data_IF_174268316207
#
_entry.id   IF_174268316207
#
_cell.length_a   1.000
_cell.length_b   1.000
_cell.length_c   1.000
_cell.angle_alpha   90.00
_cell.angle_beta   90.00
_cell.angle_gamma   90.00
#
_symmetry.space_group_name_H-M   'P 1'
#
loop_
_entity.id
_entity.type
_entity.pdbx_description
1 polymer ?
#
# COMPACT_ATOMS: atom_id res chain seq x y z
N UNK A 1 8.14 -7.30 -10.35
CA UNK A 1 7.96 -8.19 -9.86
C UNK A 1 7.82 -8.14 -8.44
N UNK A 2 7.11 -9.07 -7.81
CA UNK A 2 6.23 -9.35 -6.65
C UNK A 2 6.99 -10.17 -5.77
N UNK A 3 7.20 -10.57 -4.83
CA UNK A 3 7.93 -11.68 -3.51
C UNK A 3 7.27 -11.38 -2.30
N UNK A 4 6.17 -12.42 -2.22
CA UNK A 4 5.62 -12.40 -1.03
C UNK A 4 5.89 -12.52 -0.18
N UNK A 5 5.64 -12.33 1.50
CA UNK A 5 6.44 -12.11 3.11
C UNK A 5 5.21 -12.85 3.48
N UNK A 6 4.20 -13.25 2.83
CA UNK A 6 3.60 -14.11 3.69
C UNK A 6 3.53 -15.62 4.38
N UNK A 7 3.61 -16.47 5.34
CA UNK A 7 3.92 -17.74 5.74
C UNK A 7 4.38 -17.53 7.31
N UNK A 8 5.37 -17.95 7.68
CA UNK A 8 5.67 -17.95 9.15
C UNK A 8 6.10 -16.73 9.47
N UNK A 9 5.71 -16.46 10.53
CA UNK A 9 7.04 -15.54 11.72
C UNK A 9 7.01 -15.81 12.66
N UNK A 10 8.55 -15.16 13.26
CA UNK A 10 8.76 -15.61 14.89
C UNK A 10 7.82 -14.60 15.28
N UNK A 11 7.02 -14.80 16.20
CA UNK A 11 6.26 -14.08 17.20
C UNK A 11 6.80 -14.02 18.48
N UNK A 12 7.40 -12.60 19.06
CA UNK A 12 8.11 -12.94 20.63
C UNK A 12 6.89 -11.59 21.31
N UNK A 13 6.36 -12.14 22.70
CA UNK A 13 6.22 -10.77 23.08
C UNK A 13 7.39 -10.32 24.00
N UNK A 14 6.95 -9.14 24.07
CA UNK A 14 8.04 -7.89 24.42
C UNK A 14 8.10 -7.15 26.32
N UNK A 15 6.32 -7.37 26.78
CA UNK A 15 6.11 -6.93 27.48
C UNK A 15 6.03 -8.00 28.49
N UNK A 16 4.95 -8.81 28.54
CA UNK A 16 5.10 -10.43 29.35
C UNK A 16 5.75 -11.67 28.29
N UNK A 17 7.07 -11.35 28.86
CA UNK A 17 7.82 -12.65 28.81
C UNK A 17 7.69 -14.29 29.44
N UNK A 18 6.48 -14.28 30.36
CA UNK A 18 5.60 -15.18 30.56
C UNK A 18 4.75 -16.52 29.35
N UNK A 19 5.08 -15.46 28.59
CA UNK A 19 3.89 -16.14 27.20
C UNK A 19 5.18 -16.58 26.15
N UNK A 20 5.07 -17.98 25.41
CA UNK A 20 6.49 -18.19 25.17
C UNK A 20 6.21 -17.66 23.57
N UNK A 21 7.45 -17.71 23.11
CA UNK A 21 7.79 -17.23 21.54
C UNK A 21 7.24 -18.86 20.92
N UNK A 22 6.64 -18.27 19.45
CA UNK A 22 6.25 -18.96 18.56
C UNK A 22 6.41 -18.50 17.21
N UNK A 23 6.19 -19.67 16.84
CA UNK A 23 6.15 -19.80 15.02
C UNK A 23 4.55 -19.60 14.38
N UNK A 24 4.03 -17.95 13.85
CA UNK A 24 2.78 -18.28 13.75
C UNK A 24 2.75 -17.67 12.56
N UNK A 25 1.68 -17.76 11.53
CA UNK A 25 0.89 -17.54 9.98
C UNK A 25 0.57 -16.47 9.77
N UNK A 26 1.14 -15.35 9.14
CA UNK A 26 0.92 -14.59 8.35
C UNK A 26 0.47 -14.44 6.94
N UNK A 27 -0.20 -13.38 6.91
CA UNK A 27 -1.15 -12.57 7.27
C UNK A 27 -2.13 -12.65 8.49
N UNK A 28 -2.52 -12.39 9.73
CA UNK A 28 -3.98 -12.46 10.24
C UNK A 28 -3.42 -11.70 11.80
N UNK A 29 -5.21 -11.28 11.93
CA UNK A 29 -4.90 -10.68 13.40
C UNK A 29 -4.47 -11.35 14.74
N UNK A 30 -3.64 -10.70 15.08
CA UNK A 30 -2.83 -11.59 16.88
C UNK A 30 -3.78 -12.50 17.20
N UNK A 31 -5.22 -11.82 17.66
CA UNK A 31 -6.28 -12.41 18.01
C UNK A 31 -6.84 -13.86 17.37
N UNK A 32 -6.92 -14.32 16.23
CA UNK A 32 -6.80 -14.94 15.81
C UNK A 32 -5.81 -16.05 15.44
N UNK A 33 -5.06 -15.79 15.56
CA UNK A 33 -3.82 -16.89 15.72
C UNK A 33 -3.04 -17.51 17.41
N UNK A 34 -2.79 -16.60 18.12
CA UNK A 34 -2.50 -16.45 19.61
C UNK A 34 -3.75 -17.55 20.80
N UNK A 35 -2.58 -18.29 21.28
CA UNK A 35 -3.89 -19.17 21.87
C UNK A 35 -5.42 -18.58 22.76
N UNK A 36 -6.29 -19.16 22.64
CA UNK A 36 -7.62 -18.68 22.91
C UNK A 36 -7.48 -18.27 24.21
N UNK A 37 -6.54 -18.61 25.48
CA UNK A 37 -6.58 -18.17 26.90
C UNK A 37 -6.12 -16.94 26.56
N UNK A 38 -5.54 -16.36 25.93
CA UNK A 38 -4.67 -14.81 25.78
C UNK A 38 -6.25 -13.83 25.68
N UNK A 39 -7.23 -13.09 26.40
CA UNK A 39 -7.75 -12.28 26.11
C UNK A 39 -7.26 -11.25 25.22
N UNK A 40 -8.47 -10.53 24.13
CA UNK A 40 -7.87 -9.00 23.31
C UNK A 40 -7.67 -8.18 24.40
N UNK A 41 -7.86 -8.01 25.57
CA UNK A 41 -7.22 -7.10 26.19
C UNK A 41 -5.68 -7.27 26.58
N UNK A 42 -5.62 -8.15 26.88
CA UNK A 42 -4.15 -8.98 27.15
C UNK A 42 -3.03 -9.20 26.06
N UNK A 43 -4.02 -9.25 24.78
CA UNK A 43 -2.94 -9.01 23.66
C UNK A 43 -2.60 -7.59 23.47
N UNK A 44 -3.62 -7.07 23.14
CA UNK A 44 -3.53 -5.16 23.14
C UNK A 44 -2.77 -4.48 24.24
N UNK A 45 -2.43 -4.82 25.51
CA UNK A 45 -2.07 -4.43 26.79
C UNK A 45 -0.65 -4.92 26.68
N UNK A 46 0.09 -5.58 25.03
CA UNK A 46 1.43 -6.53 24.84
C UNK A 46 2.02 -5.53 23.87
N UNK A 47 3.52 -5.39 23.59
CA UNK A 47 4.03 -5.47 22.45
C UNK A 47 4.95 -6.49 22.27
N UNK A 48 5.07 -6.31 21.01
CA UNK A 48 4.73 -7.64 19.86
C UNK A 48 5.76 -7.60 19.23
N UNK A 49 6.88 -8.29 18.77
CA UNK A 49 7.78 -8.44 18.03
C UNK A 49 7.65 -9.55 17.03
N UNK A 50 7.66 -9.35 15.79
CA UNK A 50 7.81 -10.51 14.65
C UNK A 50 9.13 -10.04 13.79
N UNK A 51 9.26 -11.54 13.44
CA UNK A 51 10.34 -11.28 12.39
C UNK A 51 10.11 -12.49 11.56
N UNK A 52 10.71 -12.19 9.81
CA UNK A 52 10.93 -12.64 9.41
C UNK A 52 12.04 -12.80 8.71
N UNK A 53 12.72 -13.94 8.00
CA UNK A 53 13.70 -13.88 7.45
C UNK A 53 13.45 -14.72 5.70
N UNK A 54 14.37 -13.36 4.83
CA UNK A 54 14.43 -13.84 3.40
C UNK A 54 16.05 -13.80 2.68
N UNK A 55 15.74 -14.75 1.87
CA UNK A 55 17.05 -14.88 1.21
C UNK A 55 17.49 -13.83 -0.13
N UNK A 56 18.06 -12.90 -0.22
CA UNK A 56 18.09 -11.85 -1.27
C UNK A 56 19.64 -12.28 -2.46
N UNK A 57 19.56 -12.50 -3.20
CA UNK A 57 20.89 -12.74 -4.09
C UNK A 57 21.01 -11.94 -5.29
N UNK A 58 21.81 -11.85 -5.87
CA UNK A 58 22.52 -10.89 -6.82
C UNK A 58 21.54 -10.27 -7.88
N UNK A 59 20.48 -11.10 -8.29
CA UNK A 59 19.25 -10.50 -9.11
C UNK A 59 18.64 -9.93 -8.99
N UNK A 60 17.97 -9.92 -7.73
CA UNK A 60 17.41 -8.99 -6.64
C UNK A 60 17.65 -8.06 -5.92
N UNK A 61 19.19 -7.96 -6.08
CA UNK A 61 19.80 -6.95 -5.38
C UNK A 61 20.02 -6.23 -6.97
N UNK A 62 20.15 -6.74 -7.84
CA UNK A 62 20.02 -5.72 -9.51
C UNK A 62 19.21 -4.81 -9.86
N UNK A 63 17.97 -4.74 -8.73
CA UNK A 63 16.77 -4.17 -9.22
C UNK A 63 17.26 -2.44 -8.56
N UNK A 64 17.14 -1.62 -9.16
CA UNK A 64 17.50 0.24 -8.39
C UNK A 64 16.46 0.40 -7.35
N UNK A 65 15.10 -0.12 -7.39
CA UNK A 65 14.48 0.16 -6.16
C UNK A 65 13.72 -0.88 -6.03
N UNK A 66 13.35 -1.15 -4.51
CA UNK A 66 12.95 -2.17 -4.05
C UNK A 66 11.36 -1.76 -2.83
N UNK A 67 10.07 -1.80 -2.91
CA UNK A 67 9.23 -0.72 -1.98
C UNK A 67 8.80 -2.31 -1.13
N UNK A 68 9.00 -2.27 -0.03
CA UNK A 68 8.37 -2.90 1.02
C UNK A 68 7.00 -2.64 1.07
N UNK A 69 5.56 -3.52 1.05
CA UNK A 69 4.01 -2.83 0.98
C UNK A 69 3.36 -3.32 2.24
N UNK A 70 3.17 -2.69 2.99
CA UNK A 70 2.25 -3.60 3.93
C UNK A 70 1.02 -2.46 4.05
N UNK A 71 -0.03 -3.53 3.99
CA UNK A 71 -1.63 -3.08 3.84
C UNK A 71 -2.52 -3.68 5.11
N UNK A 72 -3.35 -3.05 5.54
CA UNK A 72 -3.91 -3.48 6.93
C UNK A 72 -3.41 -3.70 7.90
N UNK A 73 -2.31 -3.10 8.43
CA UNK A 73 -1.38 -2.92 9.56
C UNK A 73 -2.48 -2.23 10.58
N UNK A 74 -2.79 -2.82 11.51
CA UNK A 74 -4.01 -2.52 12.60
C UNK A 74 -2.86 -2.34 13.58
N UNK A 75 -2.66 -1.17 15.00
CA UNK A 75 -1.77 -0.76 15.69
C UNK A 75 -0.73 -0.16 15.16
N UNK A 76 0.12 0.77 15.89
CA UNK A 76 0.90 1.56 15.77
C UNK A 76 2.34 0.51 15.74
N UNK A 77 2.94 0.48 14.82
CA UNK A 77 3.85 -0.86 14.64
C UNK A 77 5.51 -0.19 14.01
N UNK A 78 6.24 0.28 14.53
CA UNK A 78 7.42 0.30 13.87
C UNK A 78 8.54 -0.75 12.66
N UNK A 79 8.68 -0.88 11.49
CA UNK A 79 9.02 -1.45 10.64
C UNK A 79 10.40 -1.48 10.50
N UNK A 80 11.41 -2.48 10.86
CA UNK A 80 12.74 -2.82 10.76
C UNK A 80 13.21 -3.64 9.80
N UNK A 81 14.47 -3.18 9.14
CA UNK A 81 14.96 -4.21 8.29
C UNK A 81 16.47 -3.95 8.55
N UNK A 82 16.86 -5.41 9.41
CA UNK A 82 18.37 -5.83 9.35
C UNK A 82 18.89 -4.95 10.74
N UNK A 83 18.11 -4.87 11.38
CA UNK A 83 17.97 -4.16 12.84
C UNK A 83 17.73 -2.41 12.36
N UNK A 84 17.78 -2.01 11.23
CA UNK A 84 17.51 -0.60 11.41
C UNK A 84 16.29 -0.51 11.20
N UNK A 85 15.19 0.43 11.41
CA UNK A 85 14.01 1.45 11.94
C UNK A 85 14.42 1.88 10.28
N UNK A 86 12.76 1.74 9.20
CA UNK A 86 12.95 2.14 8.52
C UNK A 86 11.75 2.84 7.89
N UNK A 87 10.60 2.87 8.99
CA UNK A 87 9.02 3.80 8.86
C UNK A 87 8.16 3.04 9.93
N UNK A 88 7.28 4.20 10.11
CA UNK A 88 6.25 3.89 10.70
C UNK A 88 5.11 3.57 10.25
N UNK A 89 4.17 2.62 10.93
CA UNK A 89 2.65 2.40 10.54
C UNK A 89 2.21 2.73 11.69
N UNK A 90 1.26 4.40 11.52
CA UNK A 90 0.95 5.15 12.29
C UNK A 90 -0.85 5.12 12.20
N UNK A 91 -1.40 4.17 11.68
CA UNK A 91 -2.50 4.03 11.14
C UNK A 91 -3.45 5.21 10.33
N UNK A 92 -2.87 6.09 10.20
CA UNK A 92 -3.05 6.85 9.25
C UNK A 92 -3.45 6.91 7.79
N UNK A 93 -2.76 5.42 7.18
CA UNK A 93 -2.92 5.23 6.24
C UNK A 93 -3.18 3.87 5.89
N UNK A 94 -4.24 2.89 4.83
CA UNK A 94 -4.67 1.99 4.75
C UNK A 94 -3.07 1.16 4.32
N UNK A 95 -2.34 1.55 3.29
CA UNK A 95 -1.45 0.90 3.27
C UNK A 95 -0.14 1.86 3.22
N UNK A 96 1.16 1.28 3.34
CA UNK A 96 2.45 1.63 3.74
C UNK A 96 3.13 0.86 2.59
N UNK A 97 4.05 2.07 1.87
CA UNK A 97 4.90 1.91 0.94
C UNK A 97 6.21 2.37 1.30
N UNK A 98 7.73 1.66 0.95
CA UNK A 98 9.00 2.54 1.23
C UNK A 98 9.44 1.60 0.39
N UNK A 99 10.52 2.67 -0.08
CA UNK A 99 11.94 1.81 -0.98
C UNK A 99 12.88 1.78 0.42
N UNK A 100 12.93 0.11 0.46
CA UNK A 100 14.22 -0.63 1.39
C UNK A 100 15.15 -0.69 0.69
N UNK A 101 15.28 -0.57 -0.47
CA UNK A 101 16.53 -0.86 -1.22
C UNK A 101 17.88 -0.65 -0.80
N UNK A 102 17.99 0.45 -0.30
CA UNK A 102 19.45 0.60 0.56
C UNK A 102 19.61 0.46 1.58
N UNK A 103 18.51 -1.19 2.42
CA UNK A 103 19.19 -1.25 3.68
C UNK A 103 19.07 -3.06 3.17
N UNK A 104 18.63 -3.48 1.97
CA UNK A 104 18.63 -5.03 1.28
C UNK A 104 20.69 -5.16 1.54
N UNK A 105 20.46 -6.57 2.02
CA UNK A 105 21.90 -7.00 1.44
C UNK A 105 22.32 -7.91 0.90
N UNK A 106 23.41 -8.77 0.38
CA UNK A 106 23.26 -10.44 -0.29
C UNK A 106 23.21 -11.27 0.89
N UNK A 107 22.16 -12.10 0.80
CA UNK A 107 21.87 -13.44 1.41
C UNK A 107 20.98 -13.24 2.56
N UNK A 108 20.83 -13.59 3.33
CA UNK A 108 19.81 -13.50 4.87
C UNK A 108 19.74 -11.82 5.04
N UNK A 109 18.32 -11.74 4.75
CA UNK A 109 17.50 -10.40 5.40
C UNK A 109 16.85 -10.47 6.95
N UNK A 110 16.40 -10.02 7.71
CA UNK A 110 15.71 -10.08 8.21
C UNK A 110 14.33 -9.10 8.88
N UNK A 111 13.47 -9.02 8.04
CA UNK A 111 11.94 -7.81 8.24
C UNK A 111 11.71 -8.44 10.14
N UNK A 112 11.45 -6.94 10.40
CA UNK A 112 10.81 -7.35 11.78
C UNK A 112 10.14 -6.08 11.75
N UNK A 113 8.46 -6.49 12.51
CA UNK A 113 7.71 -5.55 12.66
C UNK A 113 7.44 -5.19 13.98
N UNK A 114 7.56 -4.57 15.01
CA UNK A 114 7.17 -4.12 16.46
C UNK A 114 6.08 -3.16 16.61
N UNK A 115 5.02 -4.23 17.18
CA UNK A 115 3.93 -3.56 17.36
C UNK A 115 3.74 -2.71 18.31
N UNK A 116 4.15 -1.69 18.95
CA UNK A 116 4.52 -0.96 20.32
C UNK A 116 2.94 -0.04 20.83
N UNK A 117 2.91 0.09 22.56
CA UNK A 117 2.13 0.68 22.80
C UNK A 117 2.56 2.28 22.17
N UNK A 118 1.36 3.12 21.72
CA UNK A 118 1.20 4.18 21.46
C UNK A 118 0.99 4.95 22.51
N UNK A 119 2.24 5.57 22.79
CA UNK A 119 2.73 6.62 23.40
C UNK A 119 1.66 7.56 23.45
N UNK A 120 0.65 7.97 24.45
CA UNK A 120 -0.37 8.63 24.30
C UNK A 120 -0.31 10.03 23.77
N UNK A 121 0.28 10.46 22.93
CA UNK A 121 0.32 12.12 22.16
C UNK A 121 -1.19 12.40 22.16
N UNK A 122 -1.53 13.03 23.43
CA UNK A 122 -3.19 13.70 23.21
C UNK A 122 -3.42 14.51 22.02
N UNK A 123 -3.63 13.48 20.70
CA UNK A 123 -4.21 14.45 19.63
C UNK A 123 -5.77 14.66 20.21
N UNK A 124 -6.02 15.82 20.19
CA UNK A 124 -7.23 16.10 20.64
C UNK A 124 -8.23 15.36 19.19
N UNK A 125 -9.66 15.46 19.99
CA UNK A 125 -10.51 14.53 19.31
C UNK A 125 -10.96 15.19 18.08
N UNK A 126 -10.41 17.52 17.90
CA UNK A 126 -10.98 17.65 16.52
C UNK A 126 -9.61 17.31 15.37
N UNK A 127 -8.59 16.62 15.68
CA UNK A 127 -7.61 16.69 14.38
C UNK A 127 -8.09 14.95 14.00
N UNK A 128 -8.43 14.39 14.81
CA UNK A 128 -9.45 13.18 14.44
C UNK A 128 -10.08 13.22 13.21
N UNK A 129 -11.28 14.12 13.13
CA UNK A 129 -12.11 14.60 12.75
C UNK A 129 -11.75 15.04 11.44
N UNK A 130 -10.71 15.88 11.50
CA UNK A 130 -10.20 16.82 10.39
C UNK A 130 -9.62 15.99 9.55
N UNK A 131 -8.79 14.64 9.94
CA UNK A 131 -8.40 13.54 9.53
C UNK A 131 -9.47 12.84 8.43
N UNK A 132 -10.59 12.42 9.03
CA UNK A 132 -12.04 11.97 8.39
C UNK A 132 -12.44 12.67 7.39
N UNK A 133 -12.83 14.01 7.53
CA UNK A 133 -13.05 14.96 6.61
C UNK A 133 -12.35 14.69 5.28
N UNK A 134 -10.96 14.36 5.34
CA UNK A 134 -10.37 14.77 4.46
C UNK A 134 -9.74 13.59 3.31
N UNK A 135 -10.55 12.45 3.34
CA UNK A 135 -10.50 11.29 2.24
C UNK A 135 -11.22 10.64 2.70
N UNK A 136 -11.63 9.72 1.86
CA UNK A 136 -12.51 8.44 1.53
C UNK A 136 -11.86 7.22 1.94
N UNK A 137 -10.64 7.25 2.07
CA UNK A 137 -9.65 5.88 1.95
C UNK A 137 -8.85 5.88 3.93
N UNK A 138 -9.51 6.93 4.55
CA UNK A 138 -9.43 6.55 6.19
C UNK A 138 -9.38 5.14 6.37
N UNK A 139 -8.61 4.13 6.58
CA UNK A 139 -8.93 2.73 7.52
C UNK A 139 -9.60 3.30 9.06
N UNK A 140 -10.46 2.95 9.48
CA UNK A 140 -11.26 2.67 10.67
C UNK A 140 -10.86 1.32 11.21
N UNK A 141 -9.41 1.64 11.93
CA UNK A 141 -9.97 0.29 12.51
C UNK A 141 -11.03 -0.06 13.71
N UNK A 142 -12.00 -1.46 12.85
CA UNK A 142 -13.29 -1.63 13.81
C UNK A 142 -13.36 -2.48 14.96
N UNK A 143 -11.71 -2.49 15.40
CA UNK A 143 -11.37 -3.27 16.64
C UNK A 143 -10.29 -3.07 17.45
N UNK A 144 -9.98 -3.36 18.59
CA UNK A 144 -9.16 -3.17 19.23
C UNK A 144 -7.81 -3.98 19.06
N UNK A 145 -7.97 -4.53 17.47
CA UNK A 145 -7.01 -6.01 17.42
C UNK A 145 -5.63 -5.55 16.43
N UNK A 146 -4.81 -6.03 17.27
CA UNK A 146 -3.25 -5.76 16.70
C UNK A 146 -2.91 -7.11 15.09
N UNK A 147 -2.02 -6.93 14.53
CA UNK A 147 -1.67 -7.62 13.29
C UNK A 147 -1.65 -7.15 12.50
N UNK A 148 -1.60 -8.50 10.78
CA UNK A 148 -1.66 -7.57 9.61
C UNK A 148 -2.34 -8.53 8.71
N UNK A 149 -3.47 -7.70 7.74
CA UNK A 149 -4.41 -7.57 7.53
C UNK A 149 -4.78 -8.27 5.99
N UNK A 150 -3.76 -7.75 5.60
CA UNK A 150 -3.36 -8.12 3.96
C UNK A 150 -1.81 -8.22 3.85
N UNK A 151 -1.61 -9.28 2.60
CA UNK A 151 -0.38 -10.12 2.14
C UNK A 151 0.43 -9.36 2.00
N UNK A 152 1.78 -8.84 3.05
CA UNK A 152 2.83 -8.63 3.23
C UNK A 152 3.69 -8.63 2.03
N UNK A 153 4.21 -7.73 1.09
CA UNK A 153 4.88 -8.19 0.22
C UNK A 153 6.34 -7.08 -0.66
N UNK A 154 7.61 -7.47 -0.92
CA UNK A 154 8.24 -6.68 -1.63
C UNK A 154 7.79 -6.55 -3.47
N UNK A 155 7.87 -5.36 -3.74
CA UNK A 155 7.57 -4.66 -5.14
C UNK A 155 9.27 -4.53 -5.98
N UNK A 156 9.31 -5.56 -6.56
CA UNK A 156 10.69 -5.17 -7.07
C UNK A 156 11.00 -4.33 -8.47
N UNK A 157 11.46 -2.94 -8.67
CA UNK A 157 10.84 -1.83 -9.48
C UNK A 157 12.03 -2.11 -10.07
N UNK A 158 12.17 -2.77 -11.57
CA UNK A 158 13.47 -2.79 -12.57
C UNK A 158 13.46 -0.36 -13.45
N UNK A 159 12.43 -0.21 -14.29
CA UNK A 159 12.57 1.07 -14.84
C UNK A 159 11.75 2.15 -14.21
N UNK A 160 10.52 1.87 -14.22
CA UNK A 160 9.53 3.05 -13.30
C UNK A 160 8.82 2.74 -12.28
N UNK A 161 8.70 3.79 -11.80
CA UNK A 161 7.64 3.41 -10.27
C UNK A 161 6.58 4.82 -10.50
N UNK A 162 5.23 3.96 -10.20
CA UNK A 162 3.96 4.75 -10.37
C UNK A 162 4.08 5.75 -9.20
N UNK A 163 3.67 6.85 -9.40
CA UNK A 163 3.93 7.87 -8.47
C UNK A 163 2.54 7.68 -7.63
N UNK A 164 1.57 8.52 -8.45
CA UNK A 164 0.33 8.89 -8.46
C UNK A 164 -0.61 8.48 -9.56
N UNK A 165 -1.72 8.58 -9.62
CA UNK A 165 -2.60 8.67 -10.68
C UNK A 165 -4.11 10.27 -10.05
N UNK A 166 -3.96 10.78 -11.39
CA UNK A 166 -4.82 11.30 -11.02
C UNK A 166 -5.92 11.33 -11.97
N UNK A 167 -7.45 11.94 -11.88
CA UNK A 167 -8.23 11.89 -12.78
C UNK A 167 -8.83 12.96 -13.41
N UNK A 168 -9.60 13.40 -14.41
CA UNK A 168 -10.30 14.70 -14.59
C UNK A 168 -11.52 14.25 -15.70
N UNK A 169 -12.97 14.85 -14.99
CA UNK A 169 -14.12 14.76 -15.66
C UNK A 169 -14.06 15.76 -16.09
N UNK A 170 -14.48 16.20 -17.50
CA UNK A 170 -14.53 17.10 -19.22
C UNK A 170 -15.96 16.98 -19.11
N UNK A 171 -16.95 17.38 -18.79
CA UNK A 171 -18.28 17.13 -19.13
C UNK A 171 -18.28 18.57 -20.31
N UNK A 172 -19.42 17.98 -21.58
CA UNK A 172 -19.94 18.37 -22.58
C UNK A 172 -21.69 19.15 -22.36
N UNK A 173 -21.92 20.28 -23.11
CA UNK A 173 -23.13 20.38 -22.89
C UNK A 173 -24.31 19.53 -23.96
N UNK A 174 -23.58 18.51 -24.58
CA UNK A 174 -24.88 17.55 -25.26
C UNK A 174 -24.42 16.15 -24.45
N UNK A 175 -23.81 16.23 -22.77
CA UNK A 175 -23.85 15.28 -22.08
C UNK A 175 -23.02 14.22 -22.46
N UNK A 176 -22.17 14.29 -22.90
CA UNK A 176 -20.96 13.53 -23.09
C UNK A 176 -19.80 13.81 -22.01
N UNK A 177 -18.93 12.80 -21.69
CA UNK A 177 -17.64 13.54 -20.99
C UNK A 177 -16.56 13.08 -21.60
N UNK A 178 -15.26 13.45 -21.31
CA UNK A 178 -13.96 13.33 -21.50
C UNK A 178 -13.49 13.19 -20.29
N UNK A 179 -12.59 12.03 -19.99
CA UNK A 179 -12.30 11.40 -18.93
C UNK A 179 -10.86 11.06 -19.12
N UNK A 180 -10.14 12.04 -18.47
CA UNK A 180 -8.87 12.16 -18.62
C UNK A 180 -8.25 11.09 -17.76
N UNK A 181 -7.01 10.39 -17.82
CA UNK A 181 -6.45 9.80 -16.68
C UNK A 181 -4.79 10.08 -16.78
N UNK A 182 -4.29 11.15 -15.65
CA UNK A 182 -2.82 11.50 -16.13
C UNK A 182 -2.00 10.38 -14.98
N UNK A 183 -0.63 9.96 -15.84
CA UNK A 183 0.20 9.20 -14.38
C UNK A 183 0.86 9.63 -14.23
N UNK A 184 1.72 9.96 -13.30
CA UNK A 184 3.22 10.17 -12.50
C UNK A 184 4.01 8.81 -12.01
N UNK A 185 5.04 9.41 -12.04
CA UNK A 185 6.29 8.08 -12.04
C UNK A 185 7.26 9.17 -12.40
N UNK A 186 8.09 7.90 -11.64
CA UNK A 186 9.65 8.27 -11.13
C UNK A 186 9.82 7.11 -12.10
N UNK A 187 11.15 7.99 -12.86
CA UNK A 187 11.83 6.85 -13.74
C UNK A 187 13.62 6.32 -13.06
N UNK A 188 14.07 4.76 -12.78
CA UNK A 188 15.03 4.71 -12.01
C UNK A 188 16.12 4.10 -13.74
N UNK A 189 15.08 3.63 -14.36
CA UNK A 189 16.27 2.84 -15.40
C UNK A 189 16.07 3.09 -17.31
N UNK A 190 16.61 3.57 -17.28
CA UNK A 190 16.27 3.36 -19.29
C UNK A 190 15.77 2.02 -19.98
N UNK A 191 14.56 2.45 -21.26
CA UNK A 191 13.68 0.70 -21.09
C UNK A 191 12.81 1.61 -22.30
N UNK A 192 12.21 0.45 -23.09
CA UNK A 192 10.97 0.90 -24.08
C UNK A 192 10.03 0.36 -23.02
N UNK A 193 9.42 0.82 -22.42
CA UNK A 193 8.32 0.81 -21.17
C UNK A 193 6.74 1.94 -21.96
N UNK A 194 5.80 1.11 -21.97
CA UNK A 194 4.65 1.67 -21.80
C UNK A 194 3.61 1.85 -20.54
N UNK A 195 2.28 2.17 -20.49
CA UNK A 195 1.79 1.97 -19.70
C UNK A 195 0.41 1.44 -19.99
N UNK A 196 -0.51 0.62 -19.68
CA UNK A 196 -1.78 0.09 -19.65
C UNK A 196 -3.09 0.90 -18.73
N UNK A 197 -3.64 1.63 -19.88
CA UNK A 197 -5.00 2.49 -19.42
C UNK A 197 -5.85 1.46 -19.42
N UNK A 198 -6.83 0.93 -18.83
CA UNK A 198 -8.00 0.51 -18.93
C UNK A 198 -9.06 0.76 -18.75
N UNK A 199 -10.33 1.69 -19.16
CA UNK A 199 -11.15 2.30 -18.48
C UNK A 199 -12.43 2.08 -19.62
N UNK A 200 -14.09 2.14 -19.33
CA UNK A 200 -15.11 1.86 -20.03
C UNK A 200 -15.07 0.73 -21.25
N UNK A 201 -14.17 -0.62 -20.82
CA UNK A 201 -13.75 -1.51 -21.83
C UNK A 201 -12.69 -1.19 -22.68
N UNK A 202 -12.62 0.35 -22.53
CA UNK A 202 -11.47 0.44 -23.59
C UNK A 202 -9.80 0.45 -23.41
N UNK A 203 -9.01 -0.11 -23.87
CA UNK A 203 -7.54 -0.05 -23.22
C UNK A 203 -6.94 1.28 -24.33
N UNK A 204 -5.77 1.53 -23.78
CA UNK A 204 -4.75 2.52 -24.42
C UNK A 204 -3.22 1.75 -23.71
N UNK A 205 -1.90 1.98 -24.83
CA UNK A 205 -0.59 1.28 -24.31
C UNK A 205 -0.73 2.88 -25.00
N UNK A 206 0.57 3.16 -24.18
CA UNK A 206 1.12 4.71 -23.80
C UNK A 206 2.45 4.36 -23.85
N UNK A 207 3.12 4.40 -24.88
CA UNK A 207 4.45 4.91 -24.45
C UNK A 207 4.98 5.80 -23.97
N UNK A 208 5.73 5.59 -22.71
CA UNK A 208 6.38 6.61 -21.83
C UNK A 208 7.71 7.27 -22.46
N UNK A 209 7.56 8.39 -22.73
CA UNK A 209 9.17 8.95 -22.10
C UNK A 209 9.43 9.24 -20.97
N UNK A 210 10.58 8.13 -21.27
CA UNK A 210 11.46 7.94 -19.45
C UNK A 210 12.20 9.48 -19.38
N UNK A 211 12.20 10.43 -20.15
CA UNK A 211 12.72 11.98 -19.61
C UNK A 211 11.51 12.88 -18.97
N UNK A 212 10.29 12.43 -19.08
CA UNK A 212 9.01 12.94 -18.37
C UNK A 212 8.84 12.06 -16.86
N UNK A 213 8.04 12.92 -16.50
CA UNK A 213 7.95 12.23 -14.79
C UNK A 213 6.12 12.01 -15.22
N UNK A 214 5.56 12.01 -16.28
CA UNK A 214 4.31 12.18 -16.13
C UNK A 214 3.58 11.88 -17.89
N UNK A 215 1.96 10.80 -17.93
CA UNK A 215 2.00 10.77 -18.83
C UNK A 215 0.00 10.79 -18.94
N UNK A 216 -0.43 10.46 -19.92
CA UNK A 216 -2.18 10.66 -20.06
C UNK A 216 -2.89 10.13 -21.33
N UNK A 217 -3.85 9.37 -20.60
CA UNK A 217 -4.44 9.09 -21.43
C UNK A 217 -5.99 9.69 -21.06
N UNK A 218 -6.78 9.83 -22.67
CA UNK A 218 -8.21 10.25 -22.42
C UNK A 218 -9.69 9.61 -23.37
N UNK A 219 -10.47 9.17 -22.74
CA UNK A 219 -11.14 8.53 -22.90
C UNK A 219 -12.49 9.54 -23.19
N UNK A 220 -12.83 9.46 -24.51
CA UNK A 220 -14.52 9.75 -24.77
C UNK A 220 -15.60 9.19 -24.10
N UNK A 221 -16.50 9.20 -23.59
CA UNK A 221 -17.90 8.94 -22.93
C UNK A 221 -18.82 9.47 -23.41
N UNK A 222 -19.42 8.89 -24.76
CA UNK A 222 -20.92 9.28 -25.06
C UNK A 222 -21.84 9.86 -24.53
N UNK A 223 -22.32 8.56 -23.92
CA UNK A 223 -23.13 8.28 -22.91
C UNK A 223 -22.87 7.68 -21.67
N UNK A 224 -22.44 8.88 -20.30
CA UNK A 224 -22.12 8.10 -19.07
C UNK A 224 -23.04 7.98 -18.13
N UNK A 225 -22.89 6.95 -17.74
CA UNK A 225 -23.99 6.20 -16.90
C UNK A 225 -23.53 6.82 -15.01
N UNK A 226 -24.45 8.02 -14.38
CA UNK A 226 -23.78 8.41 -13.66
C UNK A 226 -24.58 7.02 -12.05
N UNK A 227 -24.66 6.06 -12.40
CA UNK A 227 -25.70 5.34 -11.05
C UNK A 227 -24.62 4.09 -11.37
N UNK A 228 -23.72 3.79 -12.09
CA UNK A 228 -22.87 2.73 -12.89
C UNK A 228 -21.53 3.32 -12.60
N UNK A 229 -20.90 2.51 -11.28
CA UNK A 229 -18.99 3.12 -10.92
C UNK A 229 -18.33 2.38 -12.20
N UNK A 230 -17.84 2.89 -13.09
CA UNK A 230 -16.65 1.98 -13.74
C UNK A 230 -15.23 1.76 -13.19
N UNK A 231 -14.89 0.86 -13.31
CA UNK A 231 -13.24 0.42 -13.53
C UNK A 231 -12.58 1.24 -14.07
N UNK A 232 -11.26 1.44 -13.44
CA UNK A 232 -10.30 1.97 -14.28
C UNK A 232 -8.94 0.98 -13.74
N UNK A 233 -8.10 0.45 -14.58
CA UNK A 233 -7.29 -0.72 -14.33
C UNK A 233 -5.89 0.14 -15.12
N UNK A 234 -5.08 0.17 -14.26
CA UNK A 234 -3.28 0.63 -14.92
C UNK A 234 -2.20 -0.35 -14.33
N UNK A 235 -1.86 -0.24 -15.30
CA UNK A 235 -0.35 -1.38 -15.29
C UNK A 235 1.00 -0.43 -16.03
N UNK A 236 1.71 -0.64 -14.59
CA UNK A 236 2.95 -0.20 -15.32
C UNK A 236 3.77 -0.78 -15.12
N UNK A 237 5.04 -1.74 -15.69
CA UNK A 237 6.35 -2.23 -15.02
C UNK A 237 6.16 -2.95 -14.15
N UNK A 238 4.86 -3.64 -14.62
CA UNK A 238 4.48 -4.53 -13.70
C UNK A 238 3.78 -4.20 -12.13
N UNK A 239 3.16 -3.18 -12.45
CA UNK A 239 2.81 -2.74 -10.80
C UNK A 239 1.20 -2.25 -11.59
N UNK A 240 0.34 -2.83 -10.60
CA UNK A 240 -1.20 -2.42 -10.97
C UNK A 240 -1.69 -1.35 -9.98
N UNK A 241 -2.80 -0.84 -10.36
CA UNK A 241 -3.93 0.02 -9.63
C UNK A 241 -5.26 -0.33 -9.84
N UNK A 242 -5.99 -0.75 -9.64
CA UNK A 242 -7.42 -0.88 -9.65
C UNK A 242 -8.22 0.10 -8.86
N UNK A 243 -9.15 1.19 -9.61
CA UNK A 243 -10.29 1.61 -8.61
C UNK A 243 -11.74 2.05 -9.46
N UNK A 244 -12.40 1.95 -8.46
CA UNK A 244 -14.32 2.41 -8.90
C UNK A 244 -13.96 3.78 -8.98
N UNK A 245 -14.38 4.27 -10.18
CA UNK A 245 -14.72 5.44 -10.83
C UNK A 245 -16.32 5.76 -10.81
N UNK A 246 -16.88 7.18 -10.79
CA UNK A 246 -18.06 7.42 -10.62
C UNK A 246 -18.01 8.38 -11.63
N UNK A 247 -18.88 8.73 -12.84
CA UNK A 247 -18.93 9.73 -13.59
C UNK A 247 -19.59 10.70 -13.02
N UNK A 248 -19.60 11.86 -12.35
CA UNK A 248 -20.42 12.82 -12.13
C UNK A 248 -20.40 14.00 -12.37
N UNK A 249 -20.69 15.01 -13.19
CA UNK A 249 -20.68 16.67 -13.05
C UNK A 249 -20.15 17.27 -12.02
N UNK A 250 -20.69 17.10 -10.54
CA UNK A 250 -20.00 17.67 -9.12
C UNK A 250 -18.54 16.93 -8.97
N UNK A 251 -17.66 16.02 -9.70
CA UNK A 251 -16.74 15.65 -9.40
C UNK A 251 -15.74 16.24 -10.64
N UNK A 252 -15.01 16.62 -10.35
CA UNK A 252 -13.71 17.45 -11.40
C UNK A 252 -13.11 16.46 -11.31
N UNK A 253 -11.97 16.45 -10.54
CA UNK A 253 -10.78 15.84 -9.94
C UNK A 253 -10.73 14.65 -8.77
N UNK A 254 -10.24 13.52 -8.84
CA UNK A 254 -9.88 12.60 -8.25
C UNK A 254 -8.40 12.27 -8.32
N UNK A 255 -7.98 12.08 -6.60
CA UNK A 255 -6.61 11.82 -6.94
C UNK A 255 -6.39 10.29 -6.21
N UNK A 256 -5.74 9.41 -7.07
CA UNK A 256 -5.41 8.11 -6.14
C UNK A 256 -3.99 8.09 -5.99
N UNK A 257 -3.86 8.12 -4.76
CA UNK A 257 -2.05 7.78 -4.22
C UNK A 257 -1.93 6.37 -4.24
N UNK A 258 -1.14 6.04 -4.57
CA UNK A 258 -0.13 4.91 -4.55
C UNK A 258 0.39 4.54 -3.44
#
# INVERSE_FOLDING_TARGET
MQLSLTGYWQLSPLTDLSIPQDDLCFPAPLSEILPASLSEQAIAAQEWHLMHDIEVDDSLLAYPAVEMVLAGVDYHAEVRLNGIAVFDCDKSQFEYRKDIRPYLQHGRNRFEILFLEEEEELLFEEDRLALCELGANAYQPSDERMGIWREPYLQFIRHVRLDCVTTEQIWHHGGGCEFKVDLYYQTYASGLISASVKFDGRRYNIPLDLRSDHASALFQIDAPSPATPYQLEIELDGQTLSALVVLDEAISVTHFVR
#
